data_IF_928744683381
#
_entry.id   IF_928744683381
#
_cell.length_a   1.000
_cell.length_b   1.000
_cell.length_c   1.000
_cell.angle_alpha   90.00
_cell.angle_beta   90.00
_cell.angle_gamma   90.00
#
_symmetry.space_group_name_H-M   'P 1'
#
loop_
_entity.id
_entity.type
_entity.pdbx_description
1 polymer ?
#
# COMPACT_ATOMS: atom_id res chain seq x y z
N UNK A 1 -6.20 18.47 2.01
CA UNK A 1 -5.25 18.72 3.33
C UNK A 1 -4.52 17.10 3.04
N UNK A 2 -5.32 16.17 2.25
CA UNK A 2 -4.69 14.72 2.09
C UNK A 2 -3.94 14.66 0.82
N UNK A 3 -4.77 15.19 0.22
CA UNK A 3 -4.24 15.33 -2.12
C UNK A 3 -3.16 16.71 -1.33
N UNK A 4 -2.91 17.66 -0.37
CA UNK A 4 -1.74 18.48 -0.28
C UNK A 4 -0.49 17.90 -0.31
N UNK A 5 -0.68 17.12 1.24
CA UNK A 5 0.42 16.23 1.42
C UNK A 5 1.38 15.30 0.82
N UNK A 6 -0.07 14.94 -0.36
CA UNK A 6 0.43 13.41 -1.48
C UNK A 6 1.03 14.66 -2.34
N UNK A 7 0.48 15.48 -2.98
CA UNK A 7 1.59 16.37 -3.73
C UNK A 7 2.71 16.94 -3.35
N UNK A 8 3.15 17.68 -2.02
CA UNK A 8 4.04 17.79 -1.61
C UNK A 8 4.91 16.57 -1.90
N UNK A 9 4.52 15.56 -1.01
CA UNK A 9 5.12 14.58 -0.82
C UNK A 9 6.18 14.09 -2.86
N UNK A 10 5.42 13.50 -3.26
CA UNK A 10 5.44 13.92 -4.90
C UNK A 10 6.96 15.20 -5.17
N UNK A 11 6.20 16.04 -4.70
CA UNK A 11 7.21 17.07 -5.21
C UNK A 11 8.48 17.13 -4.43
N UNK A 12 8.98 16.61 -2.90
CA UNK A 12 10.06 16.34 -2.93
C UNK A 12 11.01 15.18 -3.50
N UNK A 13 10.23 14.38 -3.97
CA UNK A 13 10.79 12.78 -4.73
C UNK A 13 11.26 13.58 -6.24
N UNK A 14 10.28 14.18 -6.81
CA UNK A 14 10.36 14.50 -8.47
C UNK A 14 10.99 15.85 -8.38
N UNK A 15 10.95 16.39 -7.57
CA UNK A 15 11.27 18.17 -8.20
C UNK A 15 12.89 18.21 -7.42
N UNK A 16 12.85 17.76 -6.13
CA UNK A 16 14.54 17.85 -5.60
C UNK A 16 15.56 16.98 -6.13
N UNK A 17 15.12 15.86 -6.09
CA UNK A 17 15.92 14.75 -6.49
C UNK A 17 16.03 14.22 -8.18
N UNK A 18 14.81 14.77 -9.09
CA UNK A 18 14.92 14.71 -10.50
C UNK A 18 14.66 13.13 -10.97
N UNK A 19 13.80 12.77 -9.71
CA UNK A 19 13.24 10.71 -10.02
C UNK A 19 11.94 10.80 -9.79
N UNK A 20 11.53 10.16 -10.83
CA UNK A 20 10.13 9.71 -10.71
C UNK A 20 10.06 8.57 -9.67
N UNK A 21 9.47 8.44 -8.90
CA UNK A 21 9.38 7.20 -8.51
C UNK A 21 8.06 6.71 -8.82
N UNK A 22 7.55 5.48 -9.55
CA UNK A 22 6.00 5.30 -9.78
C UNK A 22 5.74 4.09 -9.09
N UNK A 23 6.80 3.50 -7.47
CA UNK A 23 6.14 2.23 -6.90
C UNK A 23 5.28 3.18 -5.64
N UNK A 24 4.25 4.14 -5.92
CA UNK A 24 3.58 4.20 -4.52
C UNK A 24 2.63 3.54 -4.51
N UNK A 25 2.14 2.66 -6.28
CA UNK A 25 1.00 1.74 -5.54
C UNK A 25 1.51 0.89 -5.08
N UNK A 26 3.01 0.18 -4.82
CA UNK A 26 2.90 -1.07 -4.21
C UNK A 26 2.91 -0.58 -2.66
N UNK A 27 3.14 0.34 -2.27
CA UNK A 27 3.25 0.80 -0.79
C UNK A 27 1.66 0.92 -0.36
N UNK A 28 0.69 1.35 -1.32
CA UNK A 28 -0.56 1.89 -1.14
C UNK A 28 -1.05 0.12 -0.96
N UNK A 29 -0.57 -0.45 -2.20
CA UNK A 29 -1.39 -1.74 -1.99
C UNK A 29 -0.81 -2.80 -1.11
N UNK A 30 0.38 -2.61 -0.23
CA UNK A 30 1.02 -3.06 0.94
C UNK A 30 -0.29 -3.34 2.26
N UNK A 31 -0.15 -1.67 2.55
CA UNK A 31 -0.94 -1.18 3.55
C UNK A 31 -2.39 -1.94 3.31
N UNK A 32 -3.58 -1.70 1.64
CA UNK A 32 -4.33 -1.90 1.62
C UNK A 32 -4.90 -3.36 1.96
N UNK A 33 -3.45 -4.61 1.51
CA UNK A 33 -3.41 -5.73 2.19
C UNK A 33 -3.70 -6.27 3.81
N UNK A 34 -2.81 -5.54 4.14
CA UNK A 34 -2.68 -5.59 5.48
C UNK A 34 -3.59 -5.52 6.85
N UNK A 35 -4.26 -3.98 6.13
CA UNK A 35 -5.85 -3.90 6.60
C UNK A 35 -6.86 -5.29 6.73
N UNK A 36 -6.81 -5.77 5.16
CA UNK A 36 -7.74 -7.00 5.01
C UNK A 36 -7.41 -7.92 5.88
N UNK A 37 -6.34 -8.08 6.01
CA UNK A 37 -5.59 -9.37 6.39
C UNK A 37 -6.03 -9.64 7.63
N UNK A 38 -6.11 -8.24 8.52
CA UNK A 38 -6.24 -8.21 9.55
C UNK A 38 -8.04 -8.08 10.19
N UNK A 39 -8.67 -7.38 9.68
CA UNK A 39 -9.64 -7.08 9.67
C UNK A 39 -10.54 -8.62 9.63
N UNK A 40 -10.03 -9.28 8.30
CA UNK A 40 -10.30 -10.83 8.11
C UNK A 40 -10.04 -11.89 9.77
N UNK A 41 -8.41 -11.78 9.91
CA UNK A 41 -8.08 -12.64 10.87
C UNK A 41 -8.55 -12.50 12.13
N UNK A 42 -9.37 -11.25 12.27
CA UNK A 42 -9.95 -10.48 13.80
C UNK A 42 -11.65 -10.79 13.70
N UNK A 43 -12.32 -11.09 12.31
CA UNK A 43 -13.35 -11.03 12.83
C UNK A 43 -14.09 -10.03 12.97
N UNK A 44 -13.74 -8.73 12.77
CA UNK A 44 -14.36 -7.21 12.61
C UNK A 44 -15.53 -7.41 11.85
N UNK A 45 -16.67 -6.99 12.86
CA UNK A 45 -17.51 -6.30 11.93
C UNK A 45 -17.69 -5.19 11.43
N UNK A 46 -18.43 -5.32 10.38
CA UNK A 46 -18.00 -3.61 9.80
C UNK A 46 -18.75 -2.69 9.77
N UNK A 47 -18.08 -1.40 9.99
CA UNK A 47 -18.52 -0.22 10.78
C UNK A 47 -17.27 0.93 10.41
N UNK A 48 -16.87 1.27 11.87
CA UNK A 48 -15.90 2.05 11.81
C UNK A 48 -14.57 1.47 12.85
N UNK A 49 -14.82 0.03 13.63
CA UNK A 49 -13.47 -0.72 13.51
C UNK A 49 -12.45 -0.73 12.74
N UNK A 50 -12.85 -0.89 11.49
CA UNK A 50 -11.40 -0.95 10.58
C UNK A 50 -10.45 0.13 10.20
N UNK A 51 -11.20 1.60 10.51
CA UNK A 51 -10.73 2.67 10.67
C UNK A 51 -9.50 3.15 11.75
N UNK A 52 -9.89 2.49 13.26
CA UNK A 52 -8.64 2.25 14.31
C UNK A 52 -7.70 1.26 13.91
N UNK A 53 -7.19 0.76 13.26
CA UNK A 53 -6.67 -0.34 12.39
C UNK A 53 -5.93 0.42 11.47
N UNK A 54 -6.36 1.16 10.62
CA UNK A 54 -5.53 2.14 9.81
C UNK A 54 -4.12 2.44 9.93
N UNK A 55 -3.43 3.23 11.65
CA UNK A 55 -2.02 3.32 11.62
C UNK A 55 -1.42 1.81 11.94
N UNK A 56 -2.13 0.75 12.27
CA UNK A 56 -1.46 -0.25 12.32
C UNK A 56 -0.77 -0.73 11.04
N UNK A 57 -2.22 -1.08 10.11
CA UNK A 57 -1.79 -1.13 8.62
C UNK A 57 -0.58 -0.10 8.09
N UNK A 58 -1.03 0.90 8.03
CA UNK A 58 0.45 2.03 7.88
C UNK A 58 1.80 1.42 8.63
N UNK A 59 2.13 1.50 9.57
CA UNK A 59 2.88 0.96 10.26
C UNK A 59 3.55 -0.72 9.97
N UNK A 60 2.96 -1.26 9.67
CA UNK A 60 3.36 -2.16 8.78
C UNK A 60 4.23 -2.19 7.29
N UNK A 61 3.20 -1.59 6.53
CA UNK A 61 3.43 -0.90 5.22
C UNK A 61 4.39 -0.15 5.09
N UNK A 62 4.98 0.89 6.24
CA UNK A 62 5.76 1.51 6.26
C UNK A 62 7.24 0.73 6.83
N UNK A 63 7.13 -0.20 7.75
CA UNK A 63 7.98 -1.97 7.56
C UNK A 63 8.91 -2.33 6.84
N UNK A 64 8.04 -2.02 5.34
CA UNK A 64 7.80 -3.15 4.49
C UNK A 64 8.25 -2.19 3.57
N UNK A 65 8.11 -0.60 3.70
CA UNK A 65 8.70 0.16 2.80
C UNK A 65 10.16 0.93 3.11
N UNK A 66 11.10 0.71 4.30
CA UNK A 66 12.77 0.55 4.50
C UNK A 66 13.23 0.26 3.36
N UNK A 67 13.19 -1.15 3.44
CA UNK A 67 13.77 -2.12 2.73
C UNK A 67 13.45 -2.10 1.38
N UNK A 68 12.49 -1.71 0.75
CA UNK A 68 12.44 -1.37 -0.11
C UNK A 68 12.73 0.07 -0.45
N UNK A 69 12.49 1.26 -0.12
CA UNK A 69 13.43 2.39 -0.36
C UNK A 69 14.85 2.26 -0.34
N UNK A 70 15.10 1.73 0.88
CA UNK A 70 16.45 1.39 0.34
C UNK A 70 17.35 0.77 -0.45
N UNK A 71 16.32 -0.37 -0.72
CA UNK A 71 16.61 -0.48 -2.61
C UNK A 71 16.90 -0.04 -3.69
N UNK A 72 15.61 0.79 -3.17
CA UNK A 72 15.42 1.90 -4.57
C UNK A 72 16.39 2.79 -4.90
N UNK A 73 16.52 3.46 -3.25
CA UNK A 73 17.65 4.45 -3.10
C UNK A 73 18.86 4.23 -3.55
N UNK A 74 19.49 3.31 -3.46
CA UNK A 74 20.88 2.91 -4.15
C UNK A 74 21.23 2.85 -4.89
N UNK A 75 20.58 3.34 -6.32
CA UNK A 75 20.18 3.64 -7.70
C UNK A 75 20.64 5.04 -8.69
N UNK A 76 21.61 4.93 -9.46
CA UNK A 76 21.47 6.47 -10.07
C UNK A 76 20.55 6.67 -10.84
N UNK A 77 20.11 7.91 -11.12
CA UNK A 77 19.35 8.86 -11.88
C UNK A 77 17.75 8.16 -13.10
N UNK A 78 18.45 7.21 -13.95
CA UNK A 78 17.81 6.55 -14.98
C UNK A 78 17.02 5.09 -14.21
N UNK A 79 18.42 4.34 -13.90
CA UNK A 79 18.06 2.88 -13.22
C UNK A 79 16.77 3.12 -11.94
N UNK A 80 16.66 3.95 -11.51
CA UNK A 80 15.78 4.07 -10.42
C UNK A 80 14.27 4.10 -11.05
N UNK A 81 13.87 4.31 -11.98
CA UNK A 81 12.13 4.44 -12.62
C UNK A 81 12.11 2.78 -12.93
N UNK A 82 13.05 2.13 -13.66
CA UNK A 82 12.69 1.02 -13.93
C UNK A 82 13.17 -0.14 -12.52
N UNK A 83 13.42 0.11 -11.57
CA UNK A 83 14.05 -0.42 -10.86
C UNK A 83 12.61 -0.50 -10.06
N UNK A 84 11.81 0.73 -9.59
CA UNK A 84 10.75 1.12 -9.14
C UNK A 84 9.32 0.22 -9.78
N UNK A 85 9.57 0.23 -10.90
CA UNK A 85 8.14 -0.24 -11.92
C UNK A 85 8.65 -2.08 -11.56
N UNK A 86 9.86 -2.23 -11.71
CA UNK A 86 10.48 -3.76 -11.24
C UNK A 86 10.19 -4.43 -9.47
N UNK A 87 9.95 -3.39 -9.23
CA UNK A 87 9.59 -3.87 -7.57
C UNK A 87 8.03 -3.81 -7.61
N UNK A 88 6.99 -2.80 -8.19
CA UNK A 88 6.03 -2.62 -8.50
C UNK A 88 5.49 -4.58 -9.27
N UNK A 89 5.99 -4.76 -10.15
CA UNK A 89 5.90 -6.06 -11.45
C UNK A 89 6.11 -7.42 -9.76
N UNK A 90 7.23 -6.78 -9.31
CA UNK A 90 7.57 -8.12 -7.85
C UNK A 90 6.57 -8.28 -6.97
N UNK A 91 6.26 -7.08 -6.51
CA UNK A 91 5.03 -7.23 -5.44
C UNK A 91 3.58 -7.50 -6.03
N UNK A 92 3.52 -7.48 -7.26
CA UNK A 92 2.40 -8.00 -8.03
C UNK A 92 2.08 -9.49 -8.03
N UNK A 93 3.53 -9.98 -8.62
CA UNK A 93 3.77 -11.33 -8.70
C UNK A 93 3.69 -11.94 -7.20
N UNK A 94 4.16 -11.17 -6.46
CA UNK A 94 3.81 -11.82 -4.75
C UNK A 94 2.71 -11.62 -4.04
N UNK A 95 1.67 -10.66 -4.76
CA UNK A 95 0.63 -10.95 -4.12
C UNK A 95 -0.33 -12.16 -5.07
N UNK A 96 -0.02 -12.41 -6.37
CA UNK A 96 -0.13 -13.36 -7.05
C UNK A 96 -0.14 -14.82 -6.61
N UNK A 97 1.54 -15.27 -5.91
CA UNK A 97 2.18 -16.13 -5.83
C UNK A 97 1.49 -16.58 -4.38
N UNK A 98 1.18 -15.43 -3.10
CA UNK A 98 1.22 -15.72 -1.87
C UNK A 98 -0.53 -16.12 -1.70
N UNK A 99 -0.83 -17.29 -2.45
CA UNK A 99 -2.24 -17.33 -2.14
C UNK A 99 -2.51 -17.81 -0.90
N UNK A 100 -1.18 -18.60 0.44
CA UNK A 100 -1.72 -18.66 1.90
C UNK A 100 -2.30 -17.48 2.43
N UNK A 101 -1.60 -16.29 2.07
CA UNK A 101 -1.59 -14.97 3.16
C UNK A 101 -3.08 -14.00 2.08
N UNK A 102 -2.77 -13.95 0.68
CA UNK A 102 -3.85 -12.88 -0.01
C UNK A 102 -4.88 -13.63 -0.54
N UNK A 103 -5.33 -14.84 -0.58
CA UNK A 103 -6.23 -15.49 -1.20
C UNK A 103 -5.69 -16.07 -2.82
N UNK A 104 -4.43 -15.21 -2.99
CA UNK A 104 -3.80 -15.79 -4.58
C UNK A 104 -5.24 -14.55 -5.41
N UNK A 105 -5.55 -15.46 -6.59
CA UNK A 105 -6.67 -14.51 -7.32
C UNK A 105 -7.94 -14.13 -6.96
N UNK A 106 -8.23 -14.95 -5.82
CA UNK A 106 -9.67 -14.64 -4.78
C UNK A 106 -9.52 -13.38 -4.56
N UNK A 107 -8.53 -12.59 -4.21
CA UNK A 107 -8.90 -11.80 -3.46
C UNK A 107 -9.04 -11.82 -1.49
N UNK A 108 -9.20 -10.67 -0.99
CA UNK A 108 -9.90 -10.36 0.00
C UNK A 108 -10.77 -9.52 0.00
N UNK A 109 -12.06 -9.66 0.07
CA UNK A 109 -13.12 -8.46 0.86
C UNK A 109 -13.18 -8.37 2.09
N UNK A 110 -13.30 -6.91 2.05
CA UNK A 110 -13.39 -6.07 2.87
C UNK A 110 -14.88 -6.71 3.54
N UNK A 111 -15.47 -6.39 5.30
CA UNK A 111 -16.73 -6.51 5.36
C UNK A 111 -17.00 -5.39 5.42
N UNK A 112 -18.38 -5.69 4.77
CA UNK A 112 -19.21 -4.44 4.34
C UNK A 112 -19.73 -3.79 5.36
N UNK A 113 -19.59 -2.55 5.62
CA UNK A 113 -20.03 -1.55 6.75
C UNK A 113 -21.31 -1.75 6.93
N UNK A 114 -21.79 -1.42 8.24
CA UNK A 114 -23.62 -1.50 9.12
C UNK A 114 -23.86 -0.48 8.96
N UNK A 115 -23.01 0.46 8.22
CA UNK A 115 -24.18 1.97 8.52
C UNK A 115 -25.04 1.53 7.02
N UNK A 116 -26.29 1.83 7.11
CA UNK A 116 -27.23 2.10 6.49
C UNK A 116 -27.24 3.17 4.77
N UNK A 117 -27.59 3.11 4.13
CA UNK A 117 -27.07 3.57 3.01
C UNK A 117 -27.96 4.95 2.53
N UNK A 118 -29.04 5.66 4.02
CA UNK A 118 -30.19 6.09 3.65
C UNK A 118 -29.89 7.25 4.12
N UNK A 119 -28.66 7.62 4.69
CA UNK A 119 -27.94 9.24 4.42
C UNK A 119 -27.69 9.82 3.58
N UNK A 120 -28.30 9.56 2.05
CA UNK A 120 -27.47 9.94 1.24
C UNK A 120 -28.95 9.65 0.00
#
# INVERSE_FOLDING_TARGET
MLLTAAAAAWNILSGYTGYVSLGSATYFGLGAYTLALICQNWHIPGGFAPFFLLPLAGLVAGLFAIPLGWLALRTRRYTFIVITIALFFVFQLLAFNLKGVTNGSGGIFFPFPDWESDLF
#
